data_IF_200050989275
#
_entry.id   IF_200050989275
#
_cell.length_a   1.000
_cell.length_b   1.000
_cell.length_c   1.000
_cell.angle_alpha   90.00
_cell.angle_beta   90.00
_cell.angle_gamma   90.00
#
_symmetry.space_group_name_H-M   'P 1'
#
loop_
_entity.id
_entity.type
_entity.pdbx_description
1 polymer ?
#
# COMPACT_ATOMS: atom_id res chain seq x y z
N UNK A 1 -8.83 8.89 5.41
CA UNK A 1 -7.96 9.65 5.91
C UNK A 1 -8.08 11.07 5.95
N UNK A 2 -7.63 11.49 6.43
CA UNK A 2 -7.56 13.17 7.21
C UNK A 2 -7.57 13.97 5.89
N UNK A 3 -8.43 14.83 5.89
CA UNK A 3 -8.42 15.99 4.57
C UNK A 3 -6.92 16.64 4.39
N UNK A 4 -6.26 17.05 5.67
CA UNK A 4 -5.49 17.87 6.04
C UNK A 4 -4.18 16.79 5.15
N UNK A 5 -4.09 15.52 5.28
CA UNK A 5 -2.96 14.57 4.85
C UNK A 5 -3.14 14.70 3.92
N UNK A 6 -4.76 14.60 3.21
CA UNK A 6 -4.67 14.26 1.67
C UNK A 6 -4.06 15.54 0.79
N UNK A 7 -4.47 16.63 1.38
CA UNK A 7 -4.26 17.86 0.83
C UNK A 7 -2.50 18.19 1.02
N UNK A 8 -1.96 17.70 1.78
CA UNK A 8 -0.49 17.66 1.50
C UNK A 8 0.32 16.71 0.63
N UNK A 9 -0.39 15.55 0.68
CA UNK A 9 0.26 14.89 -0.36
C UNK A 9 -0.05 14.96 -1.80
N UNK A 10 -1.50 15.61 -1.99
CA UNK A 10 -2.04 15.96 -2.97
C UNK A 10 -0.70 17.13 -3.28
N UNK A 11 -0.89 18.39 -2.73
CA UNK A 11 0.35 19.28 -2.94
C UNK A 11 1.46 18.95 -3.64
N UNK A 12 2.21 17.77 -2.92
CA UNK A 12 3.55 17.20 -2.83
C UNK A 12 3.68 17.02 -4.81
N UNK A 13 2.28 15.77 -3.79
CA UNK A 13 2.78 14.68 -5.80
C UNK A 13 2.08 15.22 -6.71
N UNK A 14 1.44 16.70 -6.80
CA UNK A 14 1.03 17.55 -8.31
C UNK A 14 2.47 17.93 -8.65
N UNK A 15 2.87 18.55 -7.49
CA UNK A 15 4.51 19.45 -7.54
C UNK A 15 5.63 18.71 -8.58
N UNK A 16 5.58 17.50 -8.08
CA UNK A 16 7.07 16.56 -8.71
C UNK A 16 6.54 15.31 -9.35
N UNK A 17 4.84 15.53 -9.89
CA UNK A 17 4.24 14.94 -10.70
C UNK A 17 4.45 13.06 -10.95
N UNK A 18 4.50 12.99 -9.15
CA UNK A 18 4.44 11.59 -8.68
C UNK A 18 3.01 10.91 -8.65
N UNK A 19 2.10 11.40 -8.88
CA UNK A 19 0.44 10.73 -8.56
C UNK A 19 0.58 9.92 -9.92
N UNK A 20 -0.40 8.69 -9.43
CA UNK A 20 -1.04 7.72 -10.53
C UNK A 20 -2.31 8.36 -10.89
N UNK A 21 -2.96 7.36 -11.79
CA UNK A 21 -4.35 6.65 -12.08
C UNK A 21 -5.17 6.93 -11.01
N UNK A 22 -6.61 7.61 -10.28
CA UNK A 22 -6.73 7.24 -9.18
C UNK A 22 -8.27 6.01 -9.63
N UNK A 23 -7.85 4.85 -8.60
CA UNK A 23 -8.35 4.18 -8.87
C UNK A 23 -10.07 4.07 -8.79
N UNK A 24 -10.74 2.67 -9.42
CA UNK A 24 -12.06 2.93 -9.46
C UNK A 24 -12.74 1.78 -8.54
N UNK A 25 -13.79 1.82 -8.48
CA UNK A 25 -14.72 1.46 -6.90
C UNK A 25 -14.81 -0.36 -7.84
N UNK A 26 -14.77 -0.21 -8.68
CA UNK A 26 -14.94 -1.69 -9.83
C UNK A 26 -13.18 -2.13 -9.21
N UNK A 27 -12.53 -1.76 -9.83
CA UNK A 27 -10.86 -2.22 -9.59
C UNK A 27 -10.76 -2.43 -8.16
N UNK A 28 -11.08 -2.07 -7.35
CA UNK A 28 -11.19 -2.19 -5.41
C UNK A 28 -11.96 -3.14 -5.61
N UNK A 29 -12.73 -3.40 -5.96
CA UNK A 29 -13.80 -4.82 -5.84
C UNK A 29 -12.92 -5.82 -6.53
N UNK A 30 -13.01 -5.90 -7.34
CA UNK A 30 -12.28 -6.82 -8.46
C UNK A 30 -11.04 -7.54 -7.13
N UNK A 31 -10.11 -6.66 -7.26
CA UNK A 31 -8.83 -7.26 -6.53
C UNK A 31 -9.32 -7.64 -5.02
N UNK A 32 -10.29 -7.12 -4.37
CA UNK A 32 -10.59 -7.90 -3.29
C UNK A 32 -11.18 -9.07 -3.11
N UNK A 33 -11.68 -8.95 -4.15
CA UNK A 33 -11.83 -10.82 -4.59
C UNK A 33 -10.74 -11.74 -5.07
N UNK A 34 -10.05 -11.39 -5.96
CA UNK A 34 -8.99 -11.81 -6.28
C UNK A 34 -8.13 -12.05 -5.17
N UNK A 35 -7.80 -11.21 -4.40
CA UNK A 35 -6.83 -11.57 -3.23
C UNK A 35 -7.40 -12.15 -2.34
N UNK A 36 -9.24 -12.52 -1.90
CA UNK A 36 -9.49 -12.74 -0.66
C UNK A 36 -9.40 -11.86 0.23
N UNK A 37 -9.34 -10.13 0.30
CA UNK A 37 -9.13 -9.59 1.38
C UNK A 37 -9.86 -8.52 1.43
N UNK A 38 -10.23 -7.75 2.35
CA UNK A 38 -10.57 -6.23 2.64
C UNK A 38 -9.76 -5.18 2.97
N UNK A 39 -9.50 -4.50 1.94
CA UNK A 39 -8.52 -3.16 1.95
C UNK A 39 -8.92 -2.63 3.17
N UNK A 40 -8.28 -1.84 3.68
CA UNK A 40 -8.08 -0.93 5.42
C UNK A 40 -8.70 0.22 4.03
N UNK A 41 -9.94 0.59 4.79
CA UNK A 41 -10.29 2.51 4.57
C UNK A 41 -9.31 3.70 4.18
N UNK A 42 -8.27 3.87 4.95
CA UNK A 42 -7.13 4.55 4.37
C UNK A 42 -6.51 4.39 2.83
N UNK A 43 -5.97 3.07 3.30
CA UNK A 43 -5.77 2.29 1.51
C UNK A 43 -6.70 2.51 0.33
N UNK A 44 -8.00 2.72 0.43
CA UNK A 44 -9.16 2.79 -0.53
C UNK A 44 -8.57 4.01 -0.59
N UNK A 45 -9.12 5.55 0.25
CA UNK A 45 -8.98 6.45 0.34
C UNK A 45 -7.38 6.96 -0.64
N UNK A 46 -5.98 6.75 0.00
CA UNK A 46 -5.24 7.04 -0.57
C UNK A 46 -4.79 6.70 -2.04
N UNK A 47 -5.43 5.56 -2.86
CA UNK A 47 -5.28 4.73 -4.31
C UNK A 47 -6.34 5.66 -5.23
N UNK A 48 -7.85 5.82 -4.80
CA UNK A 48 -8.87 6.58 -4.90
C UNK A 48 -8.40 8.40 -5.49
N UNK A 49 -7.51 8.66 -4.03
CA UNK A 49 -6.97 9.91 -4.68
C UNK A 49 -6.06 9.83 -5.66
N UNK A 50 -5.49 8.86 -5.36
CA UNK A 50 -4.01 9.02 -6.09
C UNK A 50 -3.27 8.00 -6.66
N UNK A 51 -3.82 7.20 -6.89
CA UNK A 51 -3.50 6.00 -7.81
C UNK A 51 -2.26 5.34 -6.95
N UNK A 52 -1.36 4.25 -7.94
CA UNK A 52 -0.07 4.48 -7.62
C UNK A 52 0.76 5.50 -7.04
N UNK A 53 1.23 5.74 -6.32
CA UNK A 53 1.75 7.00 -6.16
C UNK A 53 2.98 6.98 -5.00
N UNK A 54 3.79 8.18 -4.60
CA UNK A 54 5.59 7.93 -3.73
C UNK A 54 4.84 8.79 -2.71
N UNK A 55 4.94 8.08 -1.48
CA UNK A 55 4.82 8.42 -0.04
C UNK A 55 5.70 8.65 0.86
N UNK A 56 6.82 8.75 0.16
CA UNK A 56 8.37 8.31 0.99
C UNK A 56 8.79 6.96 0.50
N UNK A 57 7.99 5.96 0.05
CA UNK A 57 7.68 4.80 -0.61
C UNK A 57 6.55 4.87 -1.93
N UNK A 58 7.08 3.99 -2.76
CA UNK A 58 6.06 3.78 -3.51
C UNK A 58 4.95 2.89 -3.16
N UNK A 59 3.84 3.23 -3.45
CA UNK A 59 2.75 2.99 -3.08
C UNK A 59 1.73 2.31 -4.18
N UNK A 60 1.71 0.58 -4.09
CA UNK A 60 1.28 -0.16 -5.34
C UNK A 60 -0.18 0.57 -5.21
N UNK A 61 -1.11 0.70 -6.68
CA UNK A 61 -2.54 0.33 -7.03
C UNK A 61 -2.36 -0.57 -7.98
N UNK A 62 -2.91 0.04 -9.53
CA UNK A 62 -3.38 -0.73 -10.46
C UNK A 62 -2.79 -0.74 -11.74
N UNK A 63 -1.42 0.21 -11.53
CA UNK A 63 -0.05 0.69 -12.47
C UNK A 63 1.02 0.51 -11.95
N UNK A 64 2.05 1.00 -12.89
CA UNK A 64 3.19 0.45 -13.31
C UNK A 64 3.75 -1.23 -13.21
N UNK A 65 4.97 -0.88 -12.80
CA UNK A 65 5.45 -2.85 -12.77
C UNK A 65 4.93 -3.52 -12.12
N UNK A 66 5.11 -3.16 -10.69
CA UNK A 66 3.80 -3.71 -9.46
C UNK A 66 3.20 -3.51 -9.60
N UNK A 67 2.25 -4.24 -9.07
CA UNK A 67 0.85 -3.62 -8.66
C UNK A 67 -0.04 -4.43 -7.31
N UNK A 68 -0.72 -3.72 -6.87
CA UNK A 68 -1.57 -4.98 -5.75
C UNK A 68 -1.64 -6.38 -6.01
N UNK A 69 -2.29 -6.61 -7.09
CA UNK A 69 -2.76 -7.58 -6.96
C UNK A 69 -1.76 -8.45 -7.44
N UNK A 70 -0.73 -8.03 -8.56
CA UNK A 70 0.21 -9.36 -8.80
C UNK A 70 1.45 -9.25 -8.23
N UNK A 71 2.29 -8.20 -7.26
CA UNK A 71 2.59 -8.34 -6.25
C UNK A 71 2.43 -9.44 -5.04
N UNK A 72 0.99 -9.30 -4.14
CA UNK A 72 0.43 -9.69 -3.69
C UNK A 72 0.35 -11.40 -3.80
N UNK A 73 -0.02 -11.90 -5.11
CA UNK A 73 0.11 -13.03 -5.87
C UNK A 73 1.09 -13.63 -5.93
N UNK A 74 2.24 -12.90 -6.21
CA UNK A 74 3.88 -13.87 -6.38
C UNK A 74 4.32 -13.82 -5.13
N UNK A 75 3.73 -13.44 -3.81
CA UNK A 75 4.15 -13.39 -2.37
C UNK A 75 4.10 -14.33 -2.09
N UNK A 76 2.21 -14.38 -2.05
CA UNK A 76 1.81 -16.03 -1.52
C UNK A 76 2.71 -16.94 -2.35
N UNK A 77 2.55 -17.49 -3.41
CA UNK A 77 3.19 -18.46 -3.89
C UNK A 77 4.83 -18.85 -3.43
N UNK A 78 5.40 -18.14 -2.47
CA UNK A 78 6.78 -17.95 -2.24
C UNK A 78 6.38 -18.15 -0.59
N UNK A 79 5.28 -17.28 -0.20
CA UNK A 79 5.28 -17.19 1.43
C UNK A 79 4.01 -17.47 1.93
N UNK A 80 3.02 -18.72 1.77
CA UNK A 80 1.87 -18.85 1.80
C UNK A 80 1.73 -18.29 3.19
N UNK A 81 2.67 -18.31 4.24
CA UNK A 81 2.12 -17.15 5.67
C UNK A 81 1.39 -16.12 5.38
N UNK A 82 1.62 -15.19 3.91
CA UNK A 82 1.20 -13.77 4.44
C UNK A 82 -0.58 -14.01 3.78
N UNK A 83 -1.12 -14.76 3.50
CA UNK A 83 -2.04 -15.01 2.68
C UNK A 83 -3.49 -14.05 3.16
N UNK A 84 -3.28 -13.83 4.43
CA UNK A 84 -3.83 -13.18 4.77
C UNK A 84 -4.16 -11.52 4.50
N UNK A 85 -2.68 -11.13 4.31
CA UNK A 85 -2.11 -9.62 4.30
C UNK A 85 -2.58 -9.50 2.73
N UNK A 86 -2.63 -8.19 2.24
CA UNK A 86 -1.96 -7.74 0.74
C UNK A 86 -0.65 -6.84 0.69
N UNK A 87 0.09 -6.96 -0.29
CA UNK A 87 0.99 -6.17 0.16
C UNK A 87 1.26 -4.45 -0.53
N UNK A 88 1.40 -3.51 -0.28
CA UNK A 88 1.59 -1.93 -0.36
C UNK A 88 2.54 -1.73 -1.08
N UNK A 89 3.82 -1.71 -0.60
CA UNK A 89 5.07 -2.09 -0.99
C UNK A 89 6.19 -2.89 -1.12
N UNK A 90 7.07 -2.19 -0.95
CA UNK A 90 8.11 -2.66 -0.68
C UNK A 90 9.90 -2.02 -0.59
N UNK A 91 10.22 -2.36 0.35
CA UNK A 91 11.77 -1.53 1.20
C UNK A 91 12.64 -1.43 0.48
N UNK A 92 12.32 -2.05 -0.83
CA UNK A 92 14.00 -1.81 -2.00
C UNK A 92 15.02 -3.29 -1.78
N UNK A 93 14.77 -4.11 -0.93
CA UNK A 93 15.30 -4.91 -0.64
C UNK A 93 14.68 -6.44 -0.42
N UNK A 94 13.72 -6.07 -0.98
CA UNK A 94 12.65 -7.10 -1.15
C UNK A 94 11.90 -8.00 0.01
N UNK A 95 11.78 -6.33 0.96
CA UNK A 95 10.84 -6.98 2.03
C UNK A 95 9.24 -6.36 1.53
N UNK A 96 8.58 -7.29 1.20
CA UNK A 96 7.03 -6.24 1.16
C UNK A 96 6.44 -5.64 2.59
N UNK A 97 6.32 -4.60 2.32
CA UNK A 97 5.66 -3.40 3.19
C UNK A 97 3.57 -3.69 3.33
N UNK A 98 3.45 -4.81 4.58
CA UNK A 98 1.81 -5.00 3.85
C UNK A 98 0.79 -4.68 5.10
N UNK A 99 -0.41 -4.68 4.96
CA UNK A 99 -1.60 -4.47 5.73
C UNK A 99 -2.52 -5.74 5.94
N UNK A 100 -2.54 -6.09 7.37
CA UNK A 100 -3.11 -6.89 7.72
C UNK A 100 -4.80 -6.71 8.14
N UNK A 101 -5.72 -7.89 8.38
CA UNK A 101 -7.41 -7.78 8.65
C UNK A 101 -7.43 -6.72 9.42
N UNK A 102 -6.28 -5.65 10.63
CA UNK A 102 -6.59 -5.15 11.62
C UNK A 102 -6.44 -3.59 10.83
N UNK A 103 -5.79 -3.77 9.90
CA UNK A 103 -5.57 -2.23 8.96
C UNK A 103 -4.31 -1.97 9.40
N UNK A 104 -3.12 -2.74 10.34
CA UNK A 104 -2.08 -2.27 10.70
C UNK A 104 -1.27 -3.06 9.36
N UNK A 105 -0.27 -1.53 9.34
CA UNK A 105 0.66 -1.49 8.58
C UNK A 105 2.20 -2.85 9.15
N UNK A 106 2.85 -3.15 8.52
CA UNK A 106 4.04 -4.09 9.21
C UNK A 106 5.04 -5.15 7.51
N UNK A 107 5.63 -5.03 8.08
CA UNK A 107 6.74 -5.21 7.04
C UNK A 107 7.40 -6.94 7.49
N UNK A 108 7.35 -7.80 6.22
CA UNK A 108 7.38 -8.88 6.22
C UNK A 108 9.12 -9.29 5.76
N UNK A 109 9.77 -9.89 6.61
CA UNK A 109 11.20 -10.15 6.25
C UNK A 109 11.43 -11.40 5.32
N UNK A 110 11.56 -11.68 4.19
CA UNK A 110 12.12 -12.89 3.58
C UNK A 110 12.26 -13.42 3.98
N UNK A 111 13.98 -13.09 4.19
CA UNK A 111 14.99 -14.06 4.79
C UNK A 111 14.51 -14.95 6.17
N UNK A 112 13.76 -14.31 6.69
CA UNK A 112 13.18 -15.14 7.80
C UNK A 112 12.19 -15.69 8.46
N UNK A 113 11.19 -15.28 7.53
CA UNK A 113 9.53 -14.99 7.89
C UNK A 113 9.19 -14.20 8.91
N UNK A 114 9.70 -13.19 9.59
CA UNK A 114 9.42 -12.69 10.74
C UNK A 114 8.43 -11.41 10.27
N UNK A 115 7.53 -11.05 11.12
CA UNK A 115 6.25 -9.45 11.30
C UNK A 115 7.33 -8.55 12.06
N UNK A 116 7.26 -7.47 11.62
CA UNK A 116 7.17 -6.26 12.56
C UNK A 116 6.11 -5.53 12.00
N UNK A 117 5.46 -4.74 12.93
CA UNK A 117 4.37 -3.76 12.87
C UNK A 117 5.12 -2.58 12.92
N UNK A 118 4.61 -1.97 11.77
CA UNK A 118 5.54 -0.32 11.39
C UNK A 118 4.63 1.05 11.92
N UNK A 119 3.21 0.50 11.91
CA UNK A 119 2.49 1.36 12.28
C UNK A 119 0.49 1.06 12.12
N UNK A 120 0.12 1.75 13.44
CA UNK A 120 -1.63 1.18 13.51
C UNK A 120 -1.97 1.44 12.25
N UNK A 121 -1.98 2.42 11.02
CA UNK A 121 -2.56 2.35 10.21
C UNK A 121 -1.66 2.75 9.11
N UNK A 122 -2.22 3.08 8.05
CA UNK A 122 -1.32 3.54 6.45
C UNK A 122 -1.08 4.91 6.46
N UNK A 123 -1.94 5.54 7.02
CA UNK A 123 -2.59 7.05 7.36
C UNK A 123 -1.25 7.38 8.24
N UNK A 124 -1.15 6.66 9.61
CA UNK A 124 -0.33 6.40 10.02
C UNK A 124 1.45 6.72 9.99
N UNK A 125 1.16 5.72 9.28
CA UNK A 125 2.91 5.12 8.37
C UNK A 125 3.12 6.55 7.12
N UNK A 126 2.71 6.69 7.18
CA UNK A 126 2.18 7.69 5.81
C UNK A 126 2.89 9.35 6.90
N UNK A 127 2.15 9.39 7.77
CA UNK A 127 2.71 10.69 8.54
C UNK A 127 3.97 10.34 9.52
N UNK A 128 4.32 9.79 9.72
CA UNK A 128 5.26 9.41 10.67
C UNK A 128 6.65 9.01 9.46
N UNK A 129 6.99 8.72 8.48
CA UNK A 129 7.42 8.78 7.19
C UNK A 129 7.80 9.72 7.11
N UNK A 130 7.25 10.14 5.67
CA UNK A 130 7.02 10.93 5.04
C UNK A 130 7.76 12.20 5.41
N UNK A 131 9.28 12.41 5.34
CA UNK A 131 9.99 13.65 5.19
C UNK A 131 9.90 15.16 4.55
N UNK A 132 9.32 14.55 3.58
CA UNK A 132 9.70 15.37 2.42
C UNK A 132 8.11 16.20 2.06
N UNK A 133 7.51 16.67 3.11
CA UNK A 133 6.42 17.88 3.01
C UNK A 133 7.24 19.36 2.22
#
# INVERSE_FOLDING_TARGET
MKQKLIERLSTFLNKHKMRGTPATDEQIEQAEKVLNVKFSSDYIDFIKHFGRAWADIEIFAFEGNETIVGYTQSLREVHAETSENYAVADDGAGNPIMINPKGEVLIFYHDNGENEILASSLEVFIEENFEEW
#
